data_IF_154711342125
#
_entry.id   IF_154711342125
#
_cell.length_a   1.000
_cell.length_b   1.000
_cell.length_c   1.000
_cell.angle_alpha   90.00
_cell.angle_beta   90.00
_cell.angle_gamma   90.00
#
_symmetry.space_group_name_H-M   'P 1'
#
loop_
_entity.id
_entity.type
_entity.pdbx_description
1 polymer ?
#
# COMPACT_ATOMS: atom_id res chain seq x y z
N UNK A 1 -9.91 22.06 -14.05
CA UNK A 1 -8.50 21.57 -13.81
C UNK A 1 -8.25 20.48 -15.07
N UNK A 2 -9.89 19.67 -15.55
CA UNK A 2 -9.62 18.90 -16.89
C UNK A 2 -8.99 19.28 -18.14
N UNK A 3 -8.95 20.69 -18.40
CA UNK A 3 -8.47 21.62 -19.91
C UNK A 3 -7.16 21.47 -20.03
N UNK A 4 -6.30 21.50 -18.72
CA UNK A 4 -4.86 22.06 -19.22
C UNK A 4 -4.36 20.59 -18.92
N UNK A 5 -4.80 19.45 -18.17
CA UNK A 5 -4.58 18.24 -18.47
C UNK A 5 -4.92 17.24 -19.56
N UNK A 6 -6.52 17.88 -20.31
CA UNK A 6 -6.32 17.51 -21.46
C UNK A 6 -5.25 17.63 -22.44
N UNK A 7 -5.08 19.47 -22.66
CA UNK A 7 -4.22 20.08 -23.79
C UNK A 7 -2.74 18.86 -23.29
N UNK A 8 -2.31 18.85 -22.19
CA UNK A 8 -1.03 18.09 -22.02
C UNK A 8 -1.17 16.78 -22.25
N UNK A 9 -2.21 16.07 -22.45
CA UNK A 9 -2.51 14.97 -22.70
C UNK A 9 -2.08 14.64 -24.39
N UNK A 10 -2.68 15.55 -24.70
CA UNK A 10 -2.59 15.68 -26.02
C UNK A 10 -1.26 15.82 -27.05
N UNK A 11 -0.91 17.47 -25.96
CA UNK A 11 1.05 17.65 -26.33
C UNK A 11 1.84 16.23 -26.23
N UNK A 12 1.77 15.39 -25.33
CA UNK A 12 2.13 14.51 -24.98
C UNK A 12 2.20 13.23 -25.77
N UNK A 13 0.92 12.90 -26.75
CA UNK A 13 0.76 11.78 -27.55
C UNK A 13 1.15 12.65 -28.90
N UNK A 14 1.55 13.84 -29.22
CA UNK A 14 1.79 14.48 -30.75
C UNK A 14 3.28 14.00 -30.61
N UNK A 15 4.13 14.61 -29.23
CA UNK A 15 5.41 14.22 -29.03
C UNK A 15 6.01 12.81 -29.14
N UNK A 16 4.63 11.94 -28.90
CA UNK A 16 4.92 10.41 -29.09
C UNK A 16 5.29 9.92 -30.40
N UNK A 17 4.08 10.65 -30.60
CA UNK A 17 4.19 10.04 -32.42
C UNK A 17 5.40 10.53 -33.08
N UNK A 18 6.23 11.80 -32.72
CA UNK A 18 7.38 11.94 -33.25
C UNK A 18 8.27 10.88 -32.63
N UNK A 19 8.50 10.62 -31.34
CA UNK A 19 9.36 9.51 -30.87
C UNK A 19 9.09 8.16 -31.46
N UNK A 20 8.29 7.91 -31.56
CA UNK A 20 7.88 6.57 -32.73
C UNK A 20 8.22 6.57 -34.32
N UNK A 21 8.25 8.15 -34.16
CA UNK A 21 8.77 7.63 -35.46
C UNK A 21 10.37 7.34 -35.85
N UNK A 22 11.00 8.24 -34.89
CA UNK A 22 12.49 8.02 -34.69
C UNK A 22 13.15 6.60 -34.29
N UNK A 23 12.05 6.15 -33.45
CA UNK A 23 12.19 4.67 -32.37
C UNK A 23 11.45 3.44 -32.89
N UNK A 24 10.83 3.44 -33.99
CA UNK A 24 9.90 2.63 -34.63
C UNK A 24 9.70 1.40 -34.29
N UNK A 25 10.63 0.53 -34.19
CA UNK A 25 10.91 -1.05 -33.57
C UNK A 25 11.26 -1.35 -32.19
N UNK A 26 12.19 -0.61 -31.59
CA UNK A 26 12.78 -1.28 -30.04
C UNK A 26 12.21 -0.19 -29.05
N UNK A 27 10.99 0.62 -29.05
CA UNK A 27 10.77 1.81 -27.98
C UNK A 27 10.74 0.88 -26.34
N UNK A 28 10.10 0.04 -26.31
CA UNK A 28 9.65 -0.83 -25.19
C UNK A 28 11.08 -1.69 -24.42
N UNK A 29 12.00 -1.46 -24.59
CA UNK A 29 13.32 -1.78 -23.84
C UNK A 29 13.28 -1.18 -22.70
N UNK A 30 14.04 -1.49 -21.67
CA UNK A 30 14.05 -0.35 -20.29
C UNK A 30 14.87 0.41 -20.54
N UNK A 31 16.04 0.28 -21.01
CA UNK A 31 17.06 1.25 -21.20
C UNK A 31 16.67 2.36 -22.07
N UNK A 32 15.60 2.45 -23.36
CA UNK A 32 15.24 3.75 -23.84
C UNK A 32 14.06 3.97 -23.42
N UNK A 33 13.43 3.51 -22.33
CA UNK A 33 12.23 4.14 -21.48
C UNK A 33 12.62 5.70 -20.73
N UNK A 34 14.08 5.19 -20.12
CA UNK A 34 14.86 6.13 -19.62
C UNK A 34 15.39 7.84 -20.31
N UNK A 35 15.71 7.00 -21.29
CA UNK A 35 16.40 8.04 -22.57
C UNK A 35 15.38 8.97 -23.04
N UNK A 36 13.94 8.36 -23.35
CA UNK A 36 12.97 8.81 -23.36
C UNK A 36 11.95 9.90 -22.69
N UNK A 37 12.45 9.06 -21.00
CA UNK A 37 12.24 10.06 -19.95
C UNK A 37 12.76 11.34 -20.06
N UNK A 38 13.69 11.37 -20.13
CA UNK A 38 15.02 12.49 -20.61
C UNK A 38 14.52 13.23 -20.97
N UNK A 39 14.09 12.84 -22.19
CA UNK A 39 13.76 14.00 -23.40
C UNK A 39 12.34 14.80 -23.26
N UNK A 40 11.78 14.27 -22.57
CA UNK A 40 10.73 15.32 -22.60
C UNK A 40 11.03 16.69 -21.56
N UNK A 41 10.03 17.72 -22.82
CA UNK A 41 11.04 18.80 -22.06
C UNK A 41 10.45 19.32 -20.85
N UNK A 42 8.87 18.91 -20.21
CA UNK A 42 8.69 19.66 -18.86
C UNK A 42 7.98 18.95 -18.13
N UNK A 43 8.20 19.53 -16.91
CA UNK A 43 7.85 18.35 -15.16
C UNK A 43 6.57 18.08 -15.74
N UNK A 44 5.61 18.74 -16.42
CA UNK A 44 3.82 18.43 -16.39
C UNK A 44 3.91 17.17 -17.56
N UNK A 45 4.76 17.44 -18.35
CA UNK A 45 4.65 15.91 -19.53
C UNK A 45 5.44 14.55 -18.79
N UNK A 46 6.04 15.06 -17.77
CA UNK A 46 6.86 13.63 -17.50
C UNK A 46 6.37 12.79 -16.40
N UNK A 47 5.12 13.85 -15.50
CA UNK A 47 4.23 13.68 -14.72
C UNK A 47 2.87 12.55 -15.70
N UNK A 48 2.61 13.43 -16.69
CA UNK A 48 1.43 12.19 -17.56
C UNK A 48 2.12 11.17 -18.05
N UNK A 49 3.62 11.44 -18.46
CA UNK A 49 4.01 10.00 -19.03
C UNK A 49 4.15 9.33 -18.23
N UNK A 50 4.77 9.35 -16.71
CA UNK A 50 4.89 8.59 -15.56
C UNK A 50 3.17 7.83 -15.31
N UNK A 51 2.58 8.58 -15.39
CA UNK A 51 1.51 8.30 -14.62
C UNK A 51 0.28 7.13 -15.74
N UNK A 52 0.69 7.83 -16.74
CA UNK A 52 -0.04 7.05 -18.04
C UNK A 52 0.66 5.62 -18.92
N UNK A 53 1.78 5.24 -19.12
CA UNK A 53 2.73 5.06 -19.54
C UNK A 53 3.84 3.70 -18.47
N UNK A 54 4.38 4.77 -18.17
CA UNK A 54 5.36 4.05 -16.76
C UNK A 54 5.01 2.99 -16.28
N UNK A 55 3.25 3.36 -15.33
CA UNK A 55 3.28 2.71 -14.46
C UNK A 55 2.34 1.41 -14.21
N UNK A 56 2.19 1.47 -16.02
CA UNK A 56 1.71 0.06 -16.48
C UNK A 56 3.11 -1.36 -16.77
N UNK A 57 3.91 -0.44 -16.32
CA UNK A 57 5.56 -1.50 -16.11
C UNK A 57 6.33 -1.10 -14.96
N UNK A 58 5.70 -2.32 -13.83
CA UNK A 58 6.80 -1.80 -12.69
C UNK A 58 8.39 -2.08 -12.84
N UNK A 59 8.61 -0.91 -13.24
CA UNK A 59 9.74 -1.12 -12.58
C UNK A 59 11.11 0.18 -12.99
N UNK A 60 10.52 1.32 -13.43
CA UNK A 60 11.06 2.44 -13.65
C UNK A 60 11.01 3.52 -12.01
N UNK A 61 12.32 4.00 -12.00
CA UNK A 61 12.69 4.66 -11.35
C UNK A 61 12.88 6.23 -11.57
N UNK A 62 11.66 7.04 -11.73
CA UNK A 62 11.56 7.66 -12.14
C UNK A 62 12.33 9.42 -11.61
N UNK A 63 13.40 9.25 -10.82
CA UNK A 63 14.80 9.95 -10.13
C UNK A 63 13.64 10.74 -8.86
N UNK A 64 14.18 11.42 -8.44
CA UNK A 64 14.19 11.94 -7.03
C UNK A 64 13.63 13.24 -7.27
N UNK A 65 13.15 13.95 -8.41
CA UNK A 65 12.38 14.71 -9.00
C UNK A 65 11.17 14.57 -8.31
N UNK A 66 10.50 13.85 -8.34
CA UNK A 66 8.99 13.64 -8.25
C UNK A 66 8.95 13.06 -6.78
N UNK A 67 9.68 12.61 -5.79
CA UNK A 67 9.81 11.94 -4.92
C UNK A 67 9.36 12.75 -3.83
N UNK A 68 9.57 14.09 -3.61
CA UNK A 68 8.70 15.00 -2.68
C UNK A 68 7.29 16.02 -2.73
N UNK A 69 6.79 15.40 -4.05
CA UNK A 69 5.26 15.79 -4.80
C UNK A 69 4.09 14.84 -3.89
N UNK A 70 4.00 15.45 -3.25
CA UNK A 70 2.88 14.68 -2.76
C UNK A 70 1.39 13.88 -3.47
N UNK A 71 1.29 14.90 -4.02
CA UNK A 71 -0.04 14.86 -4.84
C UNK A 71 0.29 13.80 -6.08
N UNK A 72 1.20 14.08 -6.53
CA UNK A 72 1.94 12.88 -7.43
C UNK A 72 1.94 11.42 -6.97
N UNK A 73 2.40 11.42 -5.63
CA UNK A 73 3.08 10.28 -4.84
C UNK A 73 1.60 9.32 -4.45
N UNK A 74 0.85 9.94 -3.88
CA UNK A 74 -0.64 9.55 -4.17
C UNK A 74 -1.52 9.10 -5.33
N UNK A 75 -1.04 9.84 -6.40
CA UNK A 75 -1.49 9.22 -7.45
C UNK A 75 -0.85 8.11 -8.41
N UNK A 76 0.67 7.90 -7.81
CA UNK A 76 1.33 6.74 -7.85
C UNK A 76 0.88 5.11 -7.23
N UNK A 77 0.33 5.44 -6.05
CA UNK A 77 0.05 4.59 -5.06
C UNK A 77 -1.55 3.87 -5.25
N UNK A 78 -2.12 5.41 -5.84
CA UNK A 78 -3.48 4.65 -6.45
C UNK A 78 -3.89 3.95 -7.69
N UNK A 79 -2.99 3.72 -8.14
CA UNK A 79 -2.41 2.65 -9.26
C UNK A 79 -1.75 1.26 -8.90
N UNK A 80 -2.87 0.80 -8.53
CA UNK A 80 -2.44 -0.80 -7.90
C UNK A 80 -1.94 -2.19 -8.75
N UNK A 81 -1.11 -1.16 -9.59
CA UNK A 81 0.05 -2.17 -10.49
C UNK A 81 1.56 -2.28 -10.29
N UNK A 82 1.71 -1.43 -9.51
CA UNK A 82 3.15 -0.84 -9.02
C UNK A 82 3.75 -1.09 -7.71
N UNK A 83 4.80 -2.43 -7.76
CA UNK A 83 5.48 -2.18 -6.55
C UNK A 83 5.85 -0.83 -6.30
N UNK A 84 5.61 -0.29 -5.85
CA UNK A 84 6.32 1.27 -5.57
C UNK A 84 7.56 0.98 -4.86
N UNK A 85 8.97 0.91 -4.60
CA UNK A 85 9.62 1.10 -3.32
C UNK A 85 9.88 2.30 -3.68
N UNK A 86 9.70 3.38 -3.00
CA UNK A 86 9.54 4.97 -2.50
C UNK A 86 9.99 4.95 -1.30
N UNK A 87 11.44 5.10 -0.85
CA UNK A 87 11.87 5.60 0.04
C UNK A 87 12.66 6.36 0.09
N UNK A 88 11.17 7.94 0.68
CA UNK A 88 11.65 9.25 0.89
C UNK A 88 11.25 9.81 1.95
N UNK A 89 11.23 11.03 2.19
CA UNK A 89 11.23 11.64 3.45
C UNK A 89 9.39 12.07 3.84
N UNK A 90 8.86 11.52 2.35
CA UNK A 90 7.23 11.74 2.67
C UNK A 90 6.59 11.43 3.84
N UNK A 91 7.21 10.00 3.95
CA UNK A 91 6.63 8.89 5.06
C UNK A 91 6.88 9.50 6.37
N UNK A 92 7.64 10.30 6.45
CA UNK A 92 7.35 10.97 7.46
C UNK A 92 6.45 11.89 7.73
N UNK A 93 5.60 12.53 6.92
CA UNK A 93 4.90 13.55 7.11
C UNK A 93 3.29 12.99 7.59
N UNK A 94 2.62 13.29 8.35
CA UNK A 94 1.30 12.84 8.60
C UNK A 94 0.39 12.77 7.78
N UNK A 95 -0.12 14.12 7.14
CA UNK A 95 -1.00 14.40 5.75
C UNK A 95 -0.71 13.53 4.74
N UNK A 96 0.69 12.75 4.13
CA UNK A 96 0.66 11.93 3.36
C UNK A 96 0.46 10.45 3.91
N UNK A 97 1.19 10.31 5.11
CA UNK A 97 0.68 8.55 5.66
C UNK A 97 -0.81 8.32 5.70
N UNK A 98 -1.64 9.43 6.09
CA UNK A 98 -3.23 9.55 6.34
C UNK A 98 -3.49 9.26 4.68
N UNK A 99 -3.01 9.86 4.11
CA UNK A 99 -3.32 9.68 2.19
C UNK A 99 -3.29 8.44 1.93
N UNK A 100 -1.94 7.82 2.25
CA UNK A 100 -1.28 6.26 1.77
C UNK A 100 -1.95 5.31 2.40
N UNK A 101 -2.19 5.22 3.51
CA UNK A 101 -2.92 4.13 4.02
C UNK A 101 -3.97 3.65 3.39
N UNK A 102 -4.90 4.35 2.42
CA UNK A 102 -5.93 3.94 1.44
C UNK A 102 -5.77 3.04 0.34
N UNK A 103 -4.62 3.41 -0.63
CA UNK A 103 -4.22 2.55 -1.26
C UNK A 103 -3.40 1.80 -1.07
N UNK A 104 -1.58 1.73 -0.29
CA UNK A 104 -0.65 1.16 -0.45
C UNK A 104 -1.12 0.17 1.27
N UNK A 105 -0.69 -0.57 0.56
CA UNK A 105 -0.92 -1.91 1.94
C UNK A 105 0.27 -1.90 3.03
N UNK A 106 1.54 -1.81 2.76
CA UNK A 106 2.48 -1.74 3.39
C UNK A 106 2.78 -0.59 3.81
N UNK A 107 1.68 0.87 3.66
CA UNK A 107 2.17 2.01 4.10
C UNK A 107 2.61 2.09 5.60
N UNK A 108 2.14 1.42 6.42
CA UNK A 108 2.81 1.19 8.08
C UNK A 108 4.10 0.67 8.09
N UNK A 109 4.69 0.16 7.11
CA UNK A 109 5.86 -0.56 7.05
C UNK A 109 6.94 0.54 6.88
N UNK A 110 6.64 1.56 5.99
CA UNK A 110 7.26 2.70 5.78
C UNK A 110 7.24 3.51 7.02
N UNK A 111 5.88 4.24 7.75
CA UNK A 111 5.57 5.51 8.73
C UNK A 111 5.82 5.22 10.04
N UNK A 112 7.08 4.60 10.25
CA UNK A 112 7.53 3.73 11.52
C UNK A 112 7.30 5.27 12.46
N UNK A 113 7.78 6.75 12.43
CA UNK A 113 7.84 7.33 12.95
C UNK A 113 6.44 8.63 13.05
N UNK A 114 5.72 8.46 12.51
CA UNK A 114 4.68 9.25 12.46
C UNK A 114 3.15 8.63 12.48
N UNK A 115 3.32 6.83 12.75
CA UNK A 115 2.39 6.19 13.23
C UNK A 115 1.45 6.72 14.66
N UNK A 116 0.37 7.06 14.48
CA UNK A 116 -0.94 7.40 15.35
C UNK A 116 -1.90 6.31 15.25
N UNK A 117 -2.55 6.27 16.43
CA UNK A 117 -4.14 5.54 17.08
C UNK A 117 -5.12 5.80 15.39
N UNK A 118 -5.07 7.19 15.24
CA UNK A 118 -5.99 7.53 13.86
C UNK A 118 -5.60 6.83 12.39
N UNK A 119 -4.40 7.04 12.34
CA UNK A 119 -3.41 6.58 11.25
C UNK A 119 -3.86 4.84 10.91
N UNK A 120 -3.41 4.16 11.99
CA UNK A 120 -3.70 2.69 12.27
C UNK A 120 -5.22 2.08 12.17
N UNK A 121 -5.90 3.15 12.84
CA UNK A 121 -7.26 2.87 12.80
C UNK A 121 -7.94 2.78 10.98
N UNK A 122 -7.26 3.97 10.83
CA UNK A 122 -8.03 4.16 9.50
C UNK A 122 -7.38 3.29 8.39
N UNK A 123 -6.02 2.78 8.43
CA UNK A 123 -5.49 2.01 7.61
C UNK A 123 -6.08 -0.17 8.07
N UNK A 124 -6.21 -0.17 9.23
CA UNK A 124 -6.82 -1.43 9.43
C UNK A 124 -8.34 -1.67 9.16
N UNK A 125 -9.03 -0.84 8.69
CA UNK A 125 -10.13 -0.30 8.17
C UNK A 125 -10.40 -0.79 6.55
N UNK A 126 -9.55 -0.52 6.17
CA UNK A 126 -9.07 -0.61 4.36
C UNK A 126 -8.59 -1.98 4.07
N UNK A 127 -7.20 -2.30 5.03
CA UNK A 127 -6.26 -3.49 4.78
C UNK A 127 -6.57 -3.96 6.31
N UNK A 128 -6.74 -4.62 7.15
CA UNK A 128 -6.59 -5.33 8.44
C UNK A 128 -5.56 -6.11 8.51
N UNK A 129 -4.65 -6.69 7.79
CA UNK A 129 -3.60 -7.66 7.02
C UNK A 129 -2.32 -6.43 7.44
N UNK A 130 -2.62 -4.85 7.60
CA UNK A 130 -1.41 -3.81 7.59
C UNK A 130 -1.07 -3.92 9.27
N UNK A 131 -2.03 -4.99 10.21
CA UNK A 131 -1.53 -4.81 11.67
C UNK A 131 -0.09 -5.79 11.55
N UNK A 132 0.06 -6.78 11.23
CA UNK A 132 1.45 -6.93 10.61
C UNK A 132 2.64 -6.65 10.63
N UNK A 133 2.81 -4.97 10.10
CA UNK A 133 3.63 -4.05 10.58
C UNK A 133 3.47 -3.06 11.10
N UNK A 134 3.20 -3.26 12.38
CA UNK A 134 2.63 -2.27 13.38
C UNK A 134 3.81 -2.89 14.50
N UNK A 135 4.29 -1.58 15.45
CA UNK A 135 4.97 -2.02 16.52
C UNK A 135 3.80 -3.28 17.67
N UNK A 136 4.85 -4.31 18.14
CA UNK A 136 4.40 -4.96 19.30
C UNK A 136 3.18 -4.25 20.30
N UNK A 137 3.61 -3.25 20.97
CA UNK A 137 2.72 -2.61 21.43
C UNK A 137 1.33 -2.48 21.10
N UNK A 138 0.91 -1.91 19.86
CA UNK A 138 -0.04 -1.82 18.67
C UNK A 138 -0.61 -3.60 18.41
N UNK A 139 0.12 -4.68 18.17
CA UNK A 139 -0.22 -5.96 17.89
C UNK A 139 -0.99 -6.47 19.42
N UNK A 140 -0.14 -5.83 20.23
CA UNK A 140 -0.72 -6.04 21.50
C UNK A 140 -1.78 -4.77 22.75
N UNK A 141 -2.56 -4.18 21.78
CA UNK A 141 -3.72 -3.37 22.01
C UNK A 141 -4.66 -4.41 21.96
N UNK A 142 -5.52 -4.30 22.95
CA UNK A 142 -7.32 -5.45 22.74
C UNK A 142 -8.23 -4.76 21.86
N UNK A 143 -8.04 -3.54 21.94
CA UNK A 143 -9.17 -2.71 21.39
C UNK A 143 -9.00 -2.42 19.95
N UNK A 144 -7.51 -2.36 19.33
CA UNK A 144 -6.91 -2.77 17.88
C UNK A 144 -7.24 -3.73 17.01
N UNK A 145 -6.39 -4.69 18.16
CA UNK A 145 -6.99 -5.93 17.10
C UNK A 145 -8.21 -6.50 17.28
N UNK A 146 -9.24 -6.50 18.16
CA UNK A 146 -10.40 -6.58 18.25
C UNK A 146 -11.51 -5.85 16.90
N UNK A 147 -11.11 -4.26 16.50
CA UNK A 147 -11.26 -3.74 15.26
C UNK A 147 -10.82 -4.36 14.30
N UNK A 148 -9.70 -4.75 14.46
CA UNK A 148 -9.26 -5.71 12.89
C UNK A 148 -9.64 -6.86 12.81
N UNK A 149 -9.99 -7.87 13.69
CA UNK A 149 -10.58 -9.37 13.62
C UNK A 149 -12.19 -9.05 13.41
N UNK A 150 -12.72 -7.63 13.36
CA UNK A 150 -14.01 -7.71 13.22
C UNK A 150 -14.50 -7.72 11.61
N UNK A 151 -13.13 -6.87 10.87
CA UNK A 151 -13.05 -6.88 9.80
C UNK A 151 -12.87 -7.94 8.58
N UNK A 152 -11.44 -8.67 9.32
CA UNK A 152 -10.57 -9.67 8.81
C UNK A 152 -10.74 -10.71 10.17
N UNK A 153 -10.87 -12.28 10.21
CA UNK A 153 -10.38 -13.02 11.34
C UNK A 153 -9.22 -13.47 10.78
N UNK A 154 -8.76 -13.39 9.85
CA UNK A 154 -7.38 -13.85 9.71
C UNK A 154 -6.07 -13.08 9.93
N UNK A 155 -6.34 -11.91 10.51
CA UNK A 155 -5.91 -10.98 11.42
C UNK A 155 -5.19 -11.57 12.55
N UNK A 156 -5.88 -12.71 12.99
CA UNK A 156 -5.17 -13.40 14.04
C UNK A 156 -3.94 -13.99 13.92
N UNK A 157 -3.49 -14.36 12.91
CA UNK A 157 -2.25 -14.57 12.67
C UNK A 157 -0.72 -13.52 12.89
N UNK A 158 -1.54 -11.79 12.92
CA UNK A 158 -0.51 -10.74 13.51
C UNK A 158 -0.97 -10.21 14.35
N UNK A 159 -1.72 -11.06 15.48
CA UNK A 159 -2.02 -10.43 16.67
C UNK A 159 -0.60 -10.64 17.69
N UNK A 160 -0.63 -9.88 18.55
CA UNK A 160 0.98 -10.17 19.42
C UNK A 160 0.98 -10.89 20.55
N UNK A 161 1.75 -11.39 20.94
CA UNK A 161 1.96 -13.02 21.59
C UNK A 161 0.83 -13.20 22.68
N UNK A 162 1.17 -11.25 23.13
CA UNK A 162 0.12 -11.57 25.16
C UNK A 162 -1.39 -11.88 24.47
N UNK A 163 -1.54 -11.66 23.05
CA UNK A 163 -3.22 -11.56 23.25
C UNK A 163 -3.79 -12.97 22.25
N UNK A 164 -2.89 -13.56 22.54
CA UNK A 164 -3.42 -15.10 21.40
C UNK A 164 -4.13 -15.66 22.62
N UNK A 165 -3.90 -15.56 23.70
CA UNK A 165 -4.68 -16.65 24.97
C UNK A 165 -5.69 -15.82 25.33
N UNK A 166 -6.01 -14.44 24.54
CA UNK A 166 -7.21 -14.02 25.06
C UNK A 166 -8.68 -14.35 25.16
N UNK A 167 -9.27 -14.99 25.60
CA UNK A 167 -10.49 -15.21 25.64
C UNK A 167 -12.08 -14.26 24.43
N UNK A 168 -11.66 -13.06 24.69
CA UNK A 168 -13.06 -12.74 23.94
C UNK A 168 -11.76 -12.79 22.78
N UNK A 169 -10.54 -12.71 22.45
CA UNK A 169 -10.18 -12.80 20.78
C UNK A 169 -10.42 -14.00 20.21
N UNK A 170 -10.28 -14.93 21.23
CA UNK A 170 -10.74 -16.30 20.59
C UNK A 170 -11.93 -16.60 20.46
N UNK A 171 -13.10 -16.04 21.11
CA UNK A 171 -14.63 -16.37 20.95
C UNK A 171 -14.85 -15.81 19.78
N UNK A 172 -14.46 -14.53 19.58
CA UNK A 172 -14.75 -13.84 18.22
C UNK A 172 -14.23 -14.39 17.23
N UNK A 173 -12.95 -14.71 17.06
CA UNK A 173 -12.60 -15.92 15.69
C UNK A 173 -13.04 -16.90 15.41
N UNK A 174 -13.90 -17.37 16.57
CA UNK A 174 -14.19 -19.01 16.46
C UNK A 174 -15.95 -18.64 16.36
N UNK A 175 -16.43 -17.75 16.98
CA UNK A 175 -17.85 -16.86 15.93
C UNK A 175 -18.06 -17.06 15.14
N UNK A 176 -16.78 -16.73 14.01
CA UNK A 176 -16.88 -16.05 12.80
C UNK A 176 -16.25 -17.24 11.87
N UNK A 177 -15.63 -18.25 12.56
CA UNK A 177 -14.60 -19.03 11.41
C UNK A 177 -15.61 -20.80 12.23
N UNK A 178 -15.17 -20.87 10.51
CA UNK A 178 -15.52 -22.25 10.32
C UNK A 178 -14.77 -23.50 9.72
N UNK A 179 -13.51 -22.77 9.62
CA UNK A 179 -12.57 -23.33 9.44
C UNK A 179 -10.92 -23.27 10.55
N UNK A 180 -10.78 -23.99 11.76
CA UNK A 180 -10.02 -24.14 12.65
C UNK A 180 -8.31 -23.94 12.55
N UNK A 181 -8.07 -24.19 10.84
CA UNK A 181 -6.70 -24.07 10.52
C UNK A 181 -5.96 -22.89 10.85
N UNK A 182 -6.83 -21.67 10.48
CA UNK A 182 -6.01 -20.54 11.29
C UNK A 182 -5.95 -20.34 12.37
N UNK A 183 -6.51 -20.78 12.97
CA UNK A 183 -6.27 -20.71 14.89
C UNK A 183 -4.98 -21.45 15.79
N UNK A 184 -5.13 -23.16 14.45
CA UNK A 184 -3.56 -23.60 14.88
C UNK A 184 -2.36 -23.55 15.00
N UNK A 185 -1.52 -21.90 14.49
CA UNK A 185 -0.52 -21.74 14.29
C UNK A 185 -0.66 -20.16 15.49
N UNK A 186 -1.76 -20.40 16.02
CA UNK A 186 -1.86 -18.89 16.84
C UNK A 186 -1.74 -19.34 18.17
N UNK A 187 -2.11 -20.49 18.72
CA UNK A 187 -2.82 -21.03 20.15
C UNK A 187 -2.26 -22.13 20.74
N UNK A 188 -2.00 -22.29 21.75
CA UNK A 188 -1.83 -23.30 22.62
C UNK A 188 -3.04 -24.78 22.45
N UNK A 189 -2.91 -25.91 21.96
CA UNK A 189 -3.63 -26.70 21.24
C UNK A 189 -4.49 -26.55 22.43
N UNK A 190 -4.07 -26.75 23.99
CA UNK A 190 -4.96 -26.90 25.28
C UNK A 190 -6.00 -26.03 24.85
N UNK A 191 -5.43 -24.55 24.72
CA UNK A 191 -6.75 -23.84 25.12
C UNK A 191 -7.36 -23.72 23.95
N UNK A 192 -7.47 -23.62 23.13
CA UNK A 192 -8.06 -24.10 21.70
C UNK A 192 -9.27 -25.36 21.94
N UNK A 193 -9.08 -26.25 22.42
CA UNK A 193 -9.34 -27.28 22.48
C UNK A 193 -10.96 -27.40 23.59
N UNK A 194 -10.30 -26.37 24.43
CA UNK A 194 -11.01 -26.06 26.09
C UNK A 194 -12.29 -25.25 25.04
N UNK A 195 -11.74 -24.04 24.60
CA UNK A 195 -13.32 -23.40 24.06
C UNK A 195 -13.63 -24.31 22.52
N UNK A 196 -13.32 -25.08 22.06
CA UNK A 196 -14.31 -25.62 21.11
C UNK A 196 -15.11 -26.60 21.84
N UNK A 197 -14.47 -27.43 22.92
CA UNK A 197 -15.92 -28.13 24.02
C UNK A 197 -16.88 -27.58 24.52
N UNK A 198 -16.57 -25.73 24.51
CA UNK A 198 -17.61 -25.63 24.89
C UNK A 198 -18.79 -24.79 24.25
N UNK A 199 -18.61 -25.23 22.62
CA UNK A 199 -19.33 -24.74 22.01
C UNK A 199 -20.55 -25.43 21.50
#
# INVERSE_FOLDING_TARGET
MNKKREETLQNLKEYWKYLIIIHHSKMMKRKRVTELFNSIPTLEMKRQFILGYVMRDCGFIYGNSFEKDEDFMIQVLRNKKGKIFFQGDLWKAKTFVSKAVKYYRDALKFALCTIDSEIISSSLEFKPNSLQHCKRGIRNDKEIVMKSLGKNYGTIMFVGESLLDDIDILRKCLSKSKNLKTLKYSMTETLLMKEIVKR
#
